data_IF_667490383758
#
_entry.id   IF_667490383758
#
_cell.length_a   1.000
_cell.length_b   1.000
_cell.length_c   1.000
_cell.angle_alpha   90.00
_cell.angle_beta   90.00
_cell.angle_gamma   90.00
#
_symmetry.space_group_name_H-M   'P 1'
#
loop_
_entity.id
_entity.type
_entity.pdbx_description
1 polymer ?
#
# COMPACT_ATOMS: atom_id res chain seq x y z
N UNK A 1 -24.60 89.00 -11.29
CA UNK A 1 -23.91 88.15 -11.81
C UNK A 1 -23.58 87.06 -11.36
N UNK A 2 -23.78 85.89 -11.67
CA UNK A 2 -22.86 84.69 -10.45
C UNK A 2 -22.00 84.00 -10.84
N UNK A 3 -21.49 83.86 -9.92
CA UNK A 3 -20.30 83.00 -9.40
C UNK A 3 -20.29 81.44 -9.96
N UNK A 4 -19.14 80.92 -10.87
CA UNK A 4 -19.74 80.01 -11.82
C UNK A 4 -18.59 78.84 -10.91
N UNK A 5 -18.92 78.29 -9.91
CA UNK A 5 -18.41 76.97 -9.09
C UNK A 5 -17.83 75.89 -9.66
N UNK A 6 -16.44 75.64 -10.29
CA UNK A 6 -16.69 74.48 -11.15
C UNK A 6 -16.20 73.41 -9.86
N UNK A 7 -17.61 72.53 -10.56
CA UNK A 7 -17.74 71.22 -9.56
C UNK A 7 -16.47 70.10 -10.33
N UNK A 8 -15.22 70.15 -9.26
CA UNK A 8 -14.36 69.39 -9.26
C UNK A 8 -14.38 67.86 -9.65
N UNK A 9 -14.23 67.36 -10.65
CA UNK A 9 -14.69 65.81 -10.58
C UNK A 9 -13.67 65.00 -9.88
N UNK A 10 -14.05 64.63 -8.87
CA UNK A 10 -13.37 63.70 -7.64
C UNK A 10 -13.09 62.08 -9.18
N UNK A 11 -12.30 61.70 -9.59
CA UNK A 11 -11.65 60.87 -10.15
C UNK A 11 -11.70 59.58 -9.34
N UNK A 12 -12.70 58.56 -9.33
CA UNK A 12 -12.83 57.58 -8.69
C UNK A 12 -11.90 56.69 -8.19
N UNK A 13 -11.31 57.25 -6.99
CA UNK A 13 -10.21 56.34 -6.87
C UNK A 13 -10.28 54.88 -6.84
N UNK A 14 -11.21 54.45 -6.41
CA UNK A 14 -11.58 52.96 -6.76
C UNK A 14 -11.04 52.30 -8.09
N UNK A 15 -10.99 53.27 -9.45
CA UNK A 15 -10.60 52.26 -10.24
C UNK A 15 -8.98 52.21 -10.65
N UNK A 16 -8.23 53.36 -10.01
CA UNK A 16 -7.03 53.16 -9.89
C UNK A 16 -6.91 51.87 -9.39
N UNK A 17 -7.04 51.87 -7.90
CA UNK A 17 -6.96 50.98 -7.05
C UNK A 17 -7.41 49.23 -7.61
N UNK A 18 -8.41 49.02 -8.12
CA UNK A 18 -8.77 48.18 -9.29
C UNK A 18 -8.02 47.58 -9.95
N UNK A 19 -7.44 48.75 -11.02
CA UNK A 19 -6.62 48.47 -12.01
C UNK A 19 -5.22 47.55 -11.55
N UNK A 20 -4.35 48.46 -10.33
CA UNK A 20 -3.62 47.96 -9.60
C UNK A 20 -3.84 46.60 -8.97
N UNK A 21 -4.65 46.51 -8.65
CA UNK A 21 -5.12 44.93 -8.60
C UNK A 21 -5.34 44.32 -9.46
N UNK A 22 -6.12 44.67 -10.23
CA UNK A 22 -5.81 43.59 -11.68
C UNK A 22 -4.42 42.86 -12.26
N UNK A 23 -3.77 43.98 -12.53
CA UNK A 23 -2.05 44.28 -12.77
C UNK A 23 -0.95 43.38 -12.11
N UNK A 24 -1.38 43.64 -10.83
CA UNK A 24 -0.65 42.23 -9.82
C UNK A 24 -1.16 40.93 -10.22
N UNK A 25 -2.67 40.87 -10.09
CA UNK A 25 -3.24 39.59 -9.89
C UNK A 25 -2.67 38.90 -11.42
N UNK A 26 -2.73 39.85 -12.81
CA UNK A 26 -2.38 39.22 -13.89
C UNK A 26 -1.06 38.96 -13.58
N UNK A 27 0.51 40.17 -13.22
CA UNK A 27 1.34 39.73 -13.04
C UNK A 27 2.31 38.71 -12.30
N UNK A 28 0.99 38.19 -11.20
CA UNK A 28 1.23 37.02 -10.39
C UNK A 28 1.13 35.93 -11.28
N UNK A 29 -0.56 35.77 -11.92
CA UNK A 29 -0.21 34.58 -13.23
C UNK A 29 0.42 34.30 -14.08
N UNK A 30 1.40 35.66 -14.47
CA UNK A 30 2.65 35.15 -15.43
C UNK A 30 3.52 35.11 -14.93
N UNK A 31 3.95 35.21 -13.86
CA UNK A 31 4.41 34.73 -12.57
C UNK A 31 4.73 33.16 -12.41
N UNK A 32 3.38 32.83 -11.90
CA UNK A 32 3.04 31.15 -11.97
C UNK A 32 2.96 30.60 -13.06
N UNK A 33 2.86 31.41 -14.36
CA UNK A 33 2.83 30.60 -15.31
C UNK A 33 4.25 30.22 -16.30
N UNK A 34 5.46 31.24 -15.41
CA UNK A 34 6.73 31.08 -16.11
C UNK A 34 7.59 30.35 -15.11
N UNK A 35 7.06 29.78 -14.13
CA UNK A 35 7.55 28.79 -12.80
C UNK A 35 6.91 27.98 -13.39
N UNK A 36 5.95 27.56 -13.85
CA UNK A 36 5.32 26.30 -13.91
C UNK A 36 5.52 26.57 -15.19
N UNK A 37 6.22 26.78 -16.55
CA UNK A 37 6.36 26.69 -17.84
C UNK A 37 8.57 26.24 -17.61
N UNK A 38 9.28 26.63 -16.44
CA UNK A 38 10.48 26.59 -16.03
C UNK A 38 10.37 24.95 -15.26
N UNK A 39 9.54 24.78 -14.76
CA UNK A 39 8.72 23.25 -13.79
C UNK A 39 8.88 21.97 -15.26
N UNK A 40 8.63 22.49 -16.54
CA UNK A 40 8.26 21.38 -17.56
C UNK A 40 9.54 21.17 -18.03
N UNK A 41 10.55 22.28 -17.65
CA UNK A 41 11.69 22.19 -18.54
C UNK A 41 12.72 20.70 -17.88
N UNK A 42 13.37 19.73 -18.91
CA UNK A 42 14.26 18.97 -18.78
C UNK A 42 15.18 19.24 -17.83
N UNK A 43 15.68 20.26 -17.67
CA UNK A 43 16.51 20.98 -16.34
C UNK A 43 16.03 20.10 -14.71
N UNK A 44 14.55 21.53 -15.07
CA UNK A 44 13.98 20.93 -13.41
C UNK A 44 13.81 19.88 -13.31
N UNK A 45 13.15 18.78 -13.71
CA UNK A 45 13.09 17.13 -13.85
C UNK A 45 14.33 16.59 -13.47
N UNK A 46 15.48 17.13 -14.15
CA UNK A 46 16.66 16.48 -13.32
C UNK A 46 16.80 16.84 -12.31
N UNK A 47 16.96 17.81 -11.97
CA UNK A 47 17.23 18.31 -10.70
C UNK A 47 15.94 17.69 -9.56
N UNK A 48 15.20 17.45 -10.10
CA UNK A 48 14.22 16.67 -8.96
C UNK A 48 14.65 15.48 -9.01
N UNK A 49 14.94 14.73 -10.22
CA UNK A 49 15.45 13.16 -10.22
C UNK A 49 17.03 13.64 -8.72
N UNK A 50 17.76 14.28 -9.28
CA UNK A 50 19.26 14.35 -8.35
C UNK A 50 18.61 14.76 -6.94
N UNK A 51 17.38 15.24 -6.61
CA UNK A 51 16.79 15.55 -5.21
C UNK A 51 16.29 14.21 -4.91
N UNK A 52 15.63 13.51 -4.99
CA UNK A 52 14.83 12.06 -4.60
C UNK A 52 16.14 11.40 -4.40
N UNK A 53 17.67 11.16 -5.87
CA UNK A 53 18.76 10.40 -5.31
C UNK A 53 19.13 10.52 -4.12
N UNK A 54 19.38 12.14 -3.67
CA UNK A 54 19.89 12.62 -2.52
C UNK A 54 19.14 12.48 -1.11
N UNK A 55 18.14 12.50 -1.13
CA UNK A 55 16.86 12.41 -0.23
C UNK A 55 17.18 11.18 0.37
N UNK A 56 16.75 9.95 -0.82
CA UNK A 56 16.88 8.72 -0.40
C UNK A 56 18.38 8.21 -0.06
N UNK A 57 19.16 8.30 -0.64
CA UNK A 57 20.87 8.47 -0.22
C UNK A 57 20.83 7.96 1.54
N UNK A 58 20.08 9.66 2.11
CA UNK A 58 20.30 9.40 3.47
C UNK A 58 19.55 9.05 4.44
N UNK A 59 18.76 8.05 3.89
CA UNK A 59 17.81 7.16 4.94
C UNK A 59 18.26 5.97 5.12
N UNK A 60 19.39 5.31 4.40
CA UNK A 60 19.81 3.95 5.05
C UNK A 60 21.15 2.82 3.69
N UNK A 61 20.41 1.93 3.73
CA UNK A 61 21.87 1.23 2.46
C UNK A 61 21.17 1.09 1.24
N UNK A 62 20.55 2.11 1.01
CA UNK A 62 19.69 1.56 -0.43
C UNK A 62 19.83 3.16 -1.11
N UNK A 63 20.02 2.83 -2.90
CA UNK A 63 20.52 4.09 -3.65
C UNK A 63 19.18 3.60 -4.74
N UNK A 64 18.35 4.97 -4.54
CA UNK A 64 17.38 4.95 -6.00
C UNK A 64 18.29 5.67 -7.11
N UNK A 65 17.61 5.29 -8.16
CA UNK A 65 18.24 5.91 -9.09
C UNK A 65 16.80 6.32 -10.17
N UNK A 66 16.81 6.81 -10.85
CA UNK A 66 15.52 7.59 -11.62
C UNK A 66 15.98 7.95 -12.77
N UNK A 67 15.27 7.10 -13.43
CA UNK A 67 15.95 7.97 -15.03
C UNK A 67 14.96 8.29 -16.03
N UNK A 68 15.23 9.21 -16.70
CA UNK A 68 14.22 10.03 -17.55
C UNK A 68 12.45 10.46 -17.25
N UNK A 69 12.61 11.07 -16.19
CA UNK A 69 11.51 11.88 -15.56
C UNK A 69 10.63 12.42 -16.62
N UNK A 70 9.53 12.66 -16.91
CA UNK A 70 8.44 13.45 -17.67
C UNK A 70 7.30 13.65 -17.03
N UNK A 71 5.93 14.09 -17.55
CA UNK A 71 5.01 14.34 -17.09
C UNK A 71 4.63 16.00 -16.52
N UNK A 72 3.56 16.17 -16.30
CA UNK A 72 3.11 17.46 -15.92
C UNK A 72 3.36 17.66 -14.31
N UNK A 73 4.43 18.21 -14.18
CA UNK A 73 4.48 18.69 -13.00
C UNK A 73 4.14 19.84 -12.14
N UNK A 74 3.39 19.72 -10.73
CA UNK A 74 3.57 18.72 -9.75
C UNK A 74 2.14 17.64 -10.04
N UNK A 75 1.63 17.83 -11.32
CA UNK A 75 0.41 16.90 -10.98
C UNK A 75 0.31 15.75 -11.17
N UNK A 76 0.89 15.39 -12.54
CA UNK A 76 1.49 13.88 -12.93
C UNK A 76 3.06 13.75 -12.74
N UNK A 77 3.59 12.02 -12.75
CA UNK A 77 5.23 12.28 -12.92
C UNK A 77 4.91 11.16 -13.93
N UNK A 78 5.65 10.66 -14.60
CA UNK A 78 5.91 9.85 -15.46
C UNK A 78 7.60 9.41 -15.44
N UNK A 79 8.04 8.12 -14.96
CA UNK A 79 9.48 8.14 -14.65
C UNK A 79 9.67 6.75 -15.68
N UNK A 80 10.48 7.11 -16.81
CA UNK A 80 10.85 5.57 -17.48
C UNK A 80 11.05 4.64 -17.22
N UNK A 81 12.28 4.60 -16.15
CA UNK A 81 12.92 3.75 -15.10
C UNK A 81 13.22 4.22 -13.58
N UNK A 82 13.35 3.17 -12.65
CA UNK A 82 13.57 3.79 -11.45
C UNK A 82 14.56 2.09 -11.45
N UNK A 83 15.49 2.52 -10.65
CA UNK A 83 16.33 1.33 -10.03
C UNK A 83 16.50 1.08 -8.51
N UNK A 84 16.09 0.84 -8.20
CA UNK A 84 16.66 0.44 -6.16
C UNK A 84 17.80 -0.55 -6.64
N UNK A 85 19.23 -0.38 -5.62
CA UNK A 85 20.18 -1.01 -5.30
C UNK A 85 20.36 -0.92 -3.67
N UNK A 86 20.71 -2.32 -3.57
CA UNK A 86 21.24 -2.23 -1.85
C UNK A 86 23.10 -2.68 -1.76
N UNK A 87 23.57 -2.67 -0.70
CA UNK A 87 24.73 -2.97 -0.64
C UNK A 87 25.09 -4.09 -2.05
N UNK A 88 24.28 -4.94 -2.06
CA UNK A 88 25.11 -6.19 -2.83
C UNK A 88 24.47 -5.65 -4.68
N UNK A 89 24.49 -4.87 -4.59
CA UNK A 89 24.35 -4.33 -5.73
C UNK A 89 22.14 -4.06 -6.26
N UNK A 90 22.10 -3.92 -7.74
CA UNK A 90 20.56 -3.46 -7.89
C UNK A 90 20.18 -4.68 -7.47
N UNK A 91 18.23 -4.89 -6.77
CA UNK A 91 17.41 -5.41 -6.60
C UNK A 91 16.22 -5.32 -7.22
N UNK A 92 15.97 -3.99 -7.56
CA UNK A 92 14.42 -4.02 -8.23
C UNK A 92 14.83 -2.83 -9.39
N UNK A 93 13.83 -3.40 -10.40
CA UNK A 93 13.82 -2.30 -11.22
C UNK A 93 12.62 -2.23 -11.97
N UNK A 94 12.19 -1.00 -11.56
CA UNK A 94 10.63 -0.64 -12.00
C UNK A 94 10.81 0.22 -13.56
N UNK A 95 9.65 0.01 -14.74
CA UNK A 95 9.86 0.54 -15.50
C UNK A 95 8.54 1.15 -16.13
N UNK A 96 8.10 2.13 -17.28
CA UNK A 96 7.22 2.83 -17.12
C UNK A 96 5.72 3.23 -15.99
N UNK A 97 6.43 4.06 -15.35
CA UNK A 97 5.96 4.16 -14.17
C UNK A 97 5.27 5.40 -14.36
N UNK A 98 3.91 5.23 -14.28
CA UNK A 98 2.97 6.48 -14.23
C UNK A 98 2.50 7.08 -13.22
N UNK A 99 2.24 8.14 -12.18
CA UNK A 99 2.01 8.47 -11.25
C UNK A 99 0.88 9.96 -11.63
N UNK A 100 -0.14 9.87 -10.84
CA UNK A 100 -1.08 11.09 -10.76
C UNK A 100 -1.28 11.28 -9.34
N UNK A 101 -1.41 12.43 -8.60
CA UNK A 101 -1.78 12.57 -7.23
C UNK A 101 -2.85 14.45 -7.48
N UNK A 102 -3.63 14.33 -6.53
CA UNK A 102 -4.65 15.72 -6.62
C UNK A 102 -3.71 16.45 -5.61
N UNK A 103 -3.04 17.68 -5.95
CA UNK A 103 -2.08 19.02 -5.19
C UNK A 103 -3.28 19.68 -3.95
N UNK A 104 -4.55 19.60 -5.09
CA UNK A 104 -5.34 20.75 -4.24
C UNK A 104 -5.59 19.67 -2.46
N UNK A 105 -5.90 18.74 -2.76
CA UNK A 105 -5.69 17.31 -1.37
C UNK A 105 -4.79 17.90 -0.64
N UNK A 106 -3.52 18.56 -0.73
CA UNK A 106 -2.02 18.66 -0.02
C UNK A 106 -2.03 19.62 0.42
N UNK A 107 -3.10 20.64 0.16
CA UNK A 107 -3.45 21.89 1.16
C UNK A 107 -4.56 21.53 2.38
N UNK A 108 -5.13 20.19 1.74
CA UNK A 108 -6.36 19.76 2.74
C UNK A 108 -4.90 18.74 3.84
N UNK A 109 -4.32 18.41 3.84
CA UNK A 109 -3.35 17.41 4.77
C UNK A 109 -3.31 16.04 4.01
N UNK A 110 -4.24 16.04 2.91
CA UNK A 110 -4.16 14.30 2.09
C UNK A 110 -3.36 14.13 1.01
N UNK A 111 -2.91 13.56 0.72
CA UNK A 111 -2.31 12.69 -0.70
C UNK A 111 -3.21 11.68 -0.95
N UNK A 112 -4.37 12.50 -2.45
CA UNK A 112 -5.04 12.05 -2.95
C UNK A 112 -3.95 11.52 -4.30
N UNK A 113 -3.59 10.42 -4.31
CA UNK A 113 -3.26 9.29 -5.09
C UNK A 113 -4.30 8.58 -6.58
N UNK A 114 -4.42 9.39 -7.66
CA UNK A 114 -5.82 9.24 -8.56
C UNK A 114 -5.30 7.60 -9.13
N UNK A 115 -4.04 7.65 -9.61
CA UNK A 115 -3.78 6.16 -10.01
C UNK A 115 -2.17 6.37 -9.73
N UNK A 116 -1.86 4.84 -9.36
CA UNK A 116 -0.23 4.21 -9.27
C UNK A 116 0.06 2.98 -10.96
N UNK A 117 0.53 3.37 -11.87
CA UNK A 117 0.26 1.98 -12.76
C UNK A 117 2.02 2.13 -12.89
N UNK A 118 2.33 0.60 -13.50
CA UNK A 118 3.74 0.38 -13.92
C UNK A 118 3.29 -0.67 -14.77
N UNK A 119 3.99 -0.61 -16.16
CA UNK A 119 4.49 -1.36 -17.07
C UNK A 119 4.99 -2.50 -17.00
N UNK A 120 6.38 -2.60 -15.74
CA UNK A 120 7.08 -3.78 -15.50
C UNK A 120 7.67 -3.42 -14.25
N UNK A 121 7.86 -4.31 -13.05
CA UNK A 121 8.49 -4.03 -12.01
C UNK A 121 9.55 -5.70 -12.11
N UNK A 122 10.82 -5.42 -12.07
CA UNK A 122 11.22 -7.12 -11.36
C UNK A 122 12.00 -7.02 -10.70
N UNK A 123 11.99 -8.10 -9.41
CA UNK A 123 12.54 -7.75 -8.23
C UNK A 123 13.32 -9.28 -7.96
N UNK A 124 15.02 -9.01 -8.52
CA UNK A 124 15.65 -9.94 -8.00
C UNK A 124 15.90 -10.75 -6.75
N UNK A 125 15.83 -10.18 -6.06
CA UNK A 125 16.23 -10.29 -4.48
C UNK A 125 15.33 -9.89 -3.30
N UNK A 126 14.75 -10.16 -2.04
CA UNK A 126 14.49 -9.00 -0.96
C UNK A 126 16.13 -8.58 -0.14
N UNK A 127 15.99 -7.71 0.31
CA UNK A 127 17.33 -7.00 0.47
C UNK A 127 17.44 -7.33 2.33
N UNK A 128 17.91 -7.33 2.44
CA UNK A 128 18.60 -7.82 3.53
C UNK A 128 18.41 -7.22 4.82
N UNK A 129 16.94 -6.88 5.63
CA UNK A 129 17.65 -5.72 6.88
C UNK A 129 18.59 -6.29 7.84
N UNK A 130 19.05 -4.96 7.54
CA UNK A 130 20.43 -5.31 8.71
C UNK A 130 19.67 -4.82 10.17
N UNK A 131 20.11 -6.01 10.91
CA UNK A 131 19.06 -5.83 12.35
C UNK A 131 19.36 -5.14 12.70
N UNK A 132 19.75 -3.39 12.60
CA UNK A 132 19.39 -2.53 13.42
C UNK A 132 17.68 -2.36 13.53
N UNK A 133 17.26 -3.39 14.29
CA UNK A 133 15.84 -3.55 14.92
C UNK A 133 15.65 -1.59 14.92
N UNK A 134 14.57 -0.81 14.95
CA UNK A 134 14.22 0.60 15.39
C UNK A 134 14.66 -0.15 17.19
N UNK A 135 15.25 0.79 17.84
CA UNK A 135 15.08 0.24 19.20
C UNK A 135 13.36 1.02 19.66
N UNK A 136 12.70 -0.08 20.16
CA UNK A 136 11.11 0.77 20.52
C UNK A 136 11.73 2.06 21.44
N UNK A 137 11.55 3.14 20.77
CA UNK A 137 11.85 3.92 21.49
C UNK A 137 10.41 4.46 22.90
N UNK A 138 10.64 4.05 23.77
CA UNK A 138 10.12 4.66 24.61
C UNK A 138 8.89 5.58 24.32
N UNK A 139 7.54 4.65 24.50
CA UNK A 139 6.15 5.73 24.09
C UNK A 139 6.07 6.49 25.42
N UNK A 140 6.72 7.83 25.08
CA UNK A 140 6.53 9.07 25.65
C UNK A 140 5.41 9.72 24.63
N UNK A 141 3.90 9.55 24.49
CA UNK A 141 2.98 9.71 23.34
C UNK A 141 3.68 10.22 22.25
N UNK A 142 4.06 8.97 21.41
CA UNK A 142 3.76 8.94 19.85
C UNK A 142 2.85 10.16 19.44
N UNK A 143 3.00 11.48 19.24
CA UNK A 143 3.03 12.64 18.11
C UNK A 143 3.58 12.24 17.08
N UNK A 144 2.78 10.38 16.85
CA UNK A 144 3.09 10.42 15.08
C UNK A 144 2.90 11.74 14.53
N UNK A 145 4.09 12.02 13.66
CA UNK A 145 3.83 13.19 12.68
C UNK A 145 2.46 12.66 11.95
N UNK A 146 1.32 13.16 11.95
CA UNK A 146 0.35 12.71 11.41
C UNK A 146 0.75 12.45 10.00
N UNK A 147 0.55 10.96 9.55
CA UNK A 147 1.66 10.93 8.14
C UNK A 147 0.11 11.06 7.41
N UNK A 148 0.27 11.96 6.68
CA UNK A 148 -0.94 12.36 5.70
C UNK A 148 -1.85 11.26 5.19
N UNK A 149 -3.27 12.01 5.43
CA UNK A 149 -4.08 10.40 4.93
C UNK A 149 -3.54 10.46 3.31
N UNK A 150 -3.23 9.04 3.19
CA UNK A 150 -3.51 8.31 1.80
C UNK A 150 -4.55 7.47 1.22
N UNK A 151 -4.56 8.47 0.24
CA UNK A 151 -6.13 7.48 -0.22
C UNK A 151 -5.50 7.35 -1.59
N UNK A 152 -4.99 5.68 -2.41
CA UNK A 152 -4.77 5.37 -3.65
C UNK A 152 -6.51 4.85 -4.64
N UNK A 153 -7.02 5.37 -5.02
CA UNK A 153 -7.74 5.19 -6.43
C UNK A 153 -7.49 4.05 -7.06
N UNK A 154 -6.25 3.77 -7.50
CA UNK A 154 -5.81 2.76 -8.56
C UNK A 154 -4.47 2.38 -8.72
N UNK A 155 -4.19 1.29 -8.62
CA UNK A 155 -2.83 0.49 -8.72
C UNK A 155 -2.69 -0.22 -9.70
N UNK A 156 -2.37 -0.31 -10.87
CA UNK A 156 -1.95 -1.24 -11.78
C UNK A 156 -0.48 -1.62 -12.17
N UNK A 157 -0.26 -2.81 -11.97
CA UNK A 157 1.08 -3.45 -12.43
C UNK A 157 0.77 -4.64 -13.20
N UNK A 158 1.58 -4.18 -15.11
CA UNK A 158 0.65 -4.82 -16.14
C UNK A 158 1.58 -6.71 -15.47
N UNK A 159 2.42 -6.30 -15.32
CA UNK A 159 3.85 -7.09 -15.28
C UNK A 159 4.96 -7.31 -14.01
N UNK A 160 4.62 -8.22 -12.76
CA UNK A 160 5.99 -8.09 -12.18
C UNK A 160 6.76 -9.39 -12.01
N UNK A 161 7.36 -9.58 -12.95
CA UNK A 161 8.99 -10.57 -12.43
C UNK A 161 9.47 -10.72 -10.93
N UNK A 162 9.33 -12.32 -10.18
CA UNK A 162 10.00 -12.39 -9.50
C UNK A 162 11.13 -13.29 -9.67
N UNK A 163 12.27 -13.16 -9.25
CA UNK A 163 12.91 -14.07 -9.12
C UNK A 163 13.50 -15.32 -8.60
N UNK A 164 14.05 -16.50 -9.27
CA UNK A 164 14.21 -17.62 -8.29
C UNK A 164 14.79 -17.28 -6.70
N UNK A 165 15.10 -16.37 -6.65
CA UNK A 165 15.66 -16.13 -5.04
C UNK A 165 14.99 -16.10 -4.68
N UNK A 166 13.66 -14.93 -5.02
CA UNK A 166 12.49 -14.19 -4.05
C UNK A 166 11.43 -15.49 -3.95
N UNK A 167 11.12 -16.18 -5.06
CA UNK A 167 9.76 -17.11 -5.36
C UNK A 167 10.28 -18.05 -5.08
N UNK A 168 11.47 -19.22 -5.38
CA UNK A 168 11.69 -20.41 -5.07
C UNK A 168 11.54 -20.88 -6.59
N UNK A 169 11.07 -20.51 -8.07
CA UNK A 169 11.19 -20.49 -9.47
C UNK A 169 10.85 -18.95 -9.78
N UNK A 170 10.87 -18.66 -11.15
CA UNK A 170 11.06 -17.44 -11.84
C UNK A 170 9.61 -17.40 -12.09
N UNK A 171 8.38 -16.41 -11.60
CA UNK A 171 7.33 -15.83 -11.94
C UNK A 171 7.19 -15.24 -12.69
N UNK A 172 5.71 -14.94 -12.95
CA UNK A 172 5.14 -13.57 -13.59
C UNK A 172 3.81 -13.50 -13.08
N UNK A 173 3.86 -12.05 -12.79
CA UNK A 173 2.43 -11.82 -12.02
C UNK A 173 2.07 -10.64 -12.52
N UNK A 174 0.60 -10.28 -12.30
CA UNK A 174 0.01 -8.85 -13.14
C UNK A 174 -0.82 -8.88 -11.34
N UNK A 175 -0.77 -6.93 -11.21
CA UNK A 175 -1.48 -6.76 -9.94
C UNK A 175 -2.23 -5.86 -10.61
N UNK A 176 -3.51 -5.54 -10.42
CA UNK A 176 -4.52 -4.95 -10.42
C UNK A 176 -5.53 -4.04 -8.83
N UNK A 177 -5.71 -3.32 -8.49
CA UNK A 177 -6.43 -2.58 -7.19
C UNK A 177 -6.85 -1.47 -7.71
N UNK A 178 -8.25 -1.50 -7.20
CA UNK A 178 -8.94 0.08 -6.87
C UNK A 178 -9.60 0.48 -5.61
N UNK A 179 -9.68 1.34 -5.34
CA UNK A 179 -10.43 1.86 -4.07
C UNK A 179 -11.30 3.37 -4.21
N UNK A 180 -12.75 2.68 -3.98
CA UNK A 180 -13.54 3.94 -4.06
C UNK A 180 -14.02 5.00 -2.94
N UNK A 181 -14.18 6.07 -2.38
CA UNK A 181 -14.60 6.16 -1.74
C UNK A 181 -16.18 7.12 -1.67
N UNK A 182 -17.51 6.31 -1.56
CA UNK A 182 -18.58 6.98 -1.48
C UNK A 182 -19.61 6.56 -0.35
N UNK A 183 -20.80 7.86 0.00
CA UNK A 183 -21.38 7.84 0.94
C UNK A 183 -20.95 7.90 2.34
N UNK A 184 -19.87 7.24 2.63
CA UNK A 184 -18.98 7.04 4.11
C UNK A 184 -18.26 5.70 3.84
N UNK A 185 -18.57 5.47 3.11
CA UNK A 185 -17.88 3.52 2.94
C UNK A 185 -16.64 4.01 2.20
N UNK A 186 -15.52 3.32 2.38
CA UNK A 186 -14.23 2.89 1.24
C UNK A 186 -14.68 1.24 0.82
N UNK A 187 -14.48 1.05 -0.19
CA UNK A 187 -14.22 -0.26 -0.96
C UNK A 187 -13.08 -0.40 -1.83
N UNK A 188 -12.73 -1.45 -1.86
CA UNK A 188 -11.65 -2.16 -2.40
C UNK A 188 -11.34 -3.33 -2.99
N UNK A 189 -11.48 -3.39 -4.79
CA UNK A 189 -10.98 -4.64 -5.43
C UNK A 189 -9.58 -4.61 -5.31
N UNK A 190 -9.16 -5.98 -5.40
CA UNK A 190 -7.79 -6.23 -5.48
C UNK A 190 -7.92 -7.48 -6.02
N UNK A 191 -6.71 -7.38 -7.25
CA UNK A 191 -6.45 -8.84 -7.94
C UNK A 191 -5.03 -9.28 -8.14
N UNK A 192 -3.99 -9.93 -7.67
CA UNK A 192 -2.86 -10.79 -8.17
C UNK A 192 -2.70 -11.66 -8.92
N UNK A 193 -2.56 -11.71 -10.33
CA UNK A 193 -2.65 -12.84 -11.12
C UNK A 193 -1.31 -13.42 -11.69
N UNK A 194 -0.98 -14.87 -12.04
CA UNK A 194 0.08 -15.25 -12.58
C UNK A 194 -0.36 -15.14 -14.35
N UNK A 195 0.63 -14.84 -14.76
CA UNK A 195 0.63 -14.50 -16.07
C UNK A 195 0.94 -15.82 -16.79
N UNK A 196 1.68 -16.71 -16.11
CA UNK A 196 1.71 -18.10 -17.44
C UNK A 196 0.62 -19.02 -16.63
N UNK A 197 -0.34 -18.81 -15.23
CA UNK A 197 -1.29 -19.56 -15.15
C UNK A 197 -2.55 -19.07 -14.57
N UNK A 198 -3.10 -18.31 -15.41
CA UNK A 198 -4.16 -17.22 -14.65
C UNK A 198 -5.17 -17.84 -14.11
N UNK A 199 -5.06 -19.37 -13.49
CA UNK A 199 -6.22 -19.84 -12.32
C UNK A 199 -5.05 -19.57 -10.84
N UNK A 200 -4.35 -19.34 -11.23
CA UNK A 200 -3.23 -19.05 -9.85
C UNK A 200 -3.27 -17.53 -9.62
N UNK A 201 -4.16 -17.08 -8.65
CA UNK A 201 -4.81 -15.56 -8.64
C UNK A 201 -5.20 -15.85 -6.83
N UNK A 202 -4.71 -14.04 -6.58
CA UNK A 202 -5.24 -13.89 -5.25
C UNK A 202 -6.54 -13.09 -5.67
N UNK A 203 -7.32 -12.63 -4.90
CA UNK A 203 -8.81 -11.86 -5.38
C UNK A 203 -9.10 -11.71 -3.62
N UNK A 204 -9.15 -9.94 -3.40
CA UNK A 204 -9.03 -9.33 -2.24
C UNK A 204 -10.89 -8.43 -2.97
N UNK A 205 -11.66 -8.43 -2.03
CA UNK A 205 -12.49 -7.84 -1.92
C UNK A 205 -12.79 -6.88 -0.48
N UNK A 206 -12.69 -5.76 -0.49
CA UNK A 206 -13.06 -5.44 1.15
C UNK A 206 -13.65 -4.00 1.06
N UNK A 207 -14.44 -3.76 2.34
CA UNK A 207 -15.38 -2.17 2.62
C UNK A 207 -14.91 -2.13 4.31
N UNK A 208 -15.20 -0.75 4.40
CA UNK A 208 -14.75 0.00 5.75
C UNK A 208 -15.78 1.00 5.58
N UNK A 209 -16.94 1.19 6.78
CA UNK A 209 -17.86 2.09 6.64
C UNK A 209 -16.81 3.48 7.90
N UNK A 210 -16.84 4.09 7.65
CA UNK A 210 -16.35 5.00 8.09
C UNK A 210 -16.80 5.75 9.46
N UNK A 211 -18.48 5.54 9.72
CA UNK A 211 -19.58 6.03 11.09
C UNK A 211 -18.95 4.99 11.78
N UNK A 212 -19.26 3.29 11.66
CA UNK A 212 -19.53 2.12 12.77
C UNK A 212 -18.00 1.67 12.53
N UNK A 213 -17.04 2.17 11.64
CA UNK A 213 -15.85 1.45 11.96
C UNK A 213 -15.83 0.03 11.92
N UNK A 214 -16.44 -0.28 10.63
CA UNK A 214 -16.88 -1.78 10.29
C UNK A 214 -16.27 -1.94 9.24
N UNK A 215 -15.21 -3.18 9.11
CA UNK A 215 -14.80 -4.03 7.89
C UNK A 215 -15.47 -5.07 7.31
N UNK A 216 -16.18 -5.06 6.21
CA UNK A 216 -16.51 -6.29 5.30
C UNK A 216 -15.02 -6.58 4.49
N UNK A 217 -14.76 -8.31 4.51
CA UNK A 217 -13.47 -8.49 3.56
C UNK A 217 -13.64 -9.96 3.50
N UNK A 218 -13.61 -9.94 1.98
CA UNK A 218 -13.48 -11.91 1.74
C UNK A 218 -12.22 -11.64 0.46
N UNK A 219 -11.07 -12.42 1.01
CA UNK A 219 -10.55 -13.14 -0.11
C UNK A 219 -10.27 -14.59 -0.10
N UNK A 220 -9.47 -14.53 -1.61
CA UNK A 220 -9.57 -15.99 -2.08
C UNK A 220 -8.11 -16.32 -2.35
N UNK A 221 -7.65 -16.93 -2.37
CA UNK A 221 -6.36 -17.31 -2.93
C UNK A 221 -6.19 -18.64 -3.76
N UNK A 222 -5.28 -19.37 -4.62
CA UNK A 222 -5.62 -20.57 -5.19
C UNK A 222 -3.99 -20.46 -5.85
N UNK A 223 -2.99 -21.37 -5.61
CA UNK A 223 -2.03 -21.75 -6.38
C UNK A 223 -1.63 -22.97 -6.88
N UNK A 224 -1.29 -23.30 -7.90
CA UNK A 224 -0.74 -24.54 -8.30
C UNK A 224 0.78 -25.32 -7.34
N UNK A 225 1.27 -26.13 -8.05
CA UNK A 225 2.08 -26.62 -6.78
C UNK A 225 3.40 -25.63 -7.06
N UNK A 226 3.77 -25.34 -6.20
CA UNK A 226 5.50 -24.66 -6.57
C UNK A 226 5.10 -23.06 -6.69
N UNK A 227 3.98 -22.10 -6.64
CA UNK A 227 2.96 -21.59 -6.56
C UNK A 227 4.27 -20.33 -5.53
N UNK A 228 3.62 -19.02 -5.66
CA UNK A 228 3.94 -17.89 -4.83
C UNK A 228 4.21 -17.91 -3.08
N UNK A 229 3.21 -18.58 -2.62
CA UNK A 229 3.31 -18.83 -1.19
C UNK A 229 4.19 -19.71 -0.98
N UNK A 230 3.81 -21.16 -1.57
CA UNK A 230 4.90 -21.86 -1.51
C UNK A 230 6.07 -21.94 -1.52
N UNK A 231 6.57 -20.54 -2.47
CA UNK A 231 8.17 -20.54 -2.80
C UNK A 231 8.19 -19.80 -1.70
N UNK A 232 7.64 -18.47 -0.90
CA UNK A 232 8.05 -17.42 0.10
C UNK A 232 7.81 -18.47 1.30
N UNK A 233 7.37 -19.23 1.73
CA UNK A 233 7.34 -20.04 3.13
C UNK A 233 8.16 -21.64 2.80
N UNK A 234 8.81 -21.39 1.48
CA UNK A 234 9.90 -22.57 1.42
C UNK A 234 9.54 -24.17 1.32
N UNK A 235 8.30 -23.54 1.37
CA UNK A 235 7.14 -25.16 1.20
C UNK A 235 7.79 -25.95 -0.65
N UNK A 236 8.61 -26.30 -0.78
CA UNK A 236 8.22 -26.66 -2.04
C UNK A 236 7.92 -28.22 -2.56
N UNK A 237 7.19 -28.69 -1.68
CA UNK A 237 6.11 -30.12 -1.90
C UNK A 237 5.05 -29.46 -0.95
N UNK A 238 4.46 -28.50 -0.86
CA UNK A 238 3.16 -27.77 -0.55
C UNK A 238 2.01 -28.58 -1.73
N UNK A 239 1.99 -29.12 -2.57
CA UNK A 239 1.12 -29.28 -3.87
C UNK A 239 0.56 -27.42 -4.09
N UNK A 240 -0.92 -27.64 -4.38
CA UNK A 240 -1.84 -26.91 -4.71
C UNK A 240 -2.27 -26.44 -2.87
N UNK A 241 -2.00 -24.73 -3.04
CA UNK A 241 -2.42 -23.94 -1.92
C UNK A 241 -3.71 -22.92 -2.27
N UNK A 242 -4.65 -23.60 -1.30
CA UNK A 242 -5.91 -22.61 -1.44
C UNK A 242 -5.76 -22.23 -0.24
N UNK A 243 -6.16 -20.89 -0.34
CA UNK A 243 -6.83 -20.15 1.16
C UNK A 243 -8.39 -19.27 0.57
N UNK A 244 -9.20 -19.15 1.51
CA UNK A 244 -10.49 -18.56 1.83
C UNK A 244 -10.44 -17.80 3.22
N UNK A 245 -10.37 -16.28 3.16
CA UNK A 245 -10.94 -15.49 4.23
C UNK A 245 -12.19 -14.76 4.39
N UNK A 246 -12.86 -15.12 5.25
CA UNK A 246 -14.29 -13.72 5.20
C UNK A 246 -14.24 -13.25 7.20
N UNK A 247 -14.28 -12.28 6.67
CA UNK A 247 -14.17 -11.38 7.99
C UNK A 247 -16.10 -10.53 7.76
N UNK A 248 -16.06 -10.19 8.93
CA UNK A 248 -16.98 -9.35 8.99
C UNK A 248 -17.39 -8.38 10.59
N UNK A 249 -17.92 -7.35 10.30
CA UNK A 249 -17.91 -6.42 11.97
C UNK A 249 -17.29 -5.28 12.25
N UNK A 250 -17.49 -4.63 13.42
CA UNK A 250 -17.06 -3.61 13.87
C UNK A 250 -15.18 -4.05 14.21
N UNK A 251 -14.38 -2.89 14.15
CA UNK A 251 -13.08 -2.88 14.21
C UNK A 251 -12.96 -3.81 16.01
N UNK A 252 -13.91 -3.03 16.78
CA UNK A 252 -13.97 -4.04 18.06
C UNK A 252 -14.08 -4.83 18.25
N UNK A 253 -15.05 -5.93 17.41
CA UNK A 253 -15.49 -7.21 17.39
C UNK A 253 -15.38 -7.54 16.03
N UNK A 254 -14.43 -8.01 15.25
CA UNK A 254 -14.52 -8.51 14.13
C UNK A 254 -13.96 -9.80 14.06
N UNK A 255 -15.21 -10.48 13.26
CA UNK A 255 -15.39 -12.17 13.52
C UNK A 255 -14.91 -12.75 11.72
N UNK A 256 -14.29 -13.48 11.68
CA UNK A 256 -14.37 -14.44 10.21
C UNK A 256 -14.02 -15.77 10.31
N UNK A 257 -13.75 -16.28 9.49
CA UNK A 257 -13.42 -17.45 8.77
C UNK A 257 -12.53 -17.84 8.10
N UNK A 258 -11.36 -18.84 8.14
CA UNK A 258 -10.53 -19.08 7.48
C UNK A 258 -10.32 -20.57 7.25
N UNK A 259 -10.06 -20.58 5.79
CA UNK A 259 -9.92 -22.18 5.18
C UNK A 259 -8.93 -22.11 4.96
N UNK A 260 -7.96 -22.87 5.07
CA UNK A 260 -6.81 -23.14 4.23
C UNK A 260 -6.24 -24.64 4.31
N UNK A 261 -5.95 -25.12 2.78
CA UNK A 261 -5.68 -26.19 2.26
C UNK A 261 -4.31 -25.95 1.65
N UNK A 262 -3.37 -27.14 2.14
CA UNK A 262 -1.93 -27.39 1.63
C UNK A 262 -2.06 -28.70 1.12
N UNK A 263 -2.10 -29.17 -0.06
CA UNK A 263 -2.09 -30.28 -0.46
C UNK A 263 -1.66 -31.23 0.44
N UNK A 264 -0.44 -31.25 0.51
CA UNK A 264 0.67 -32.04 0.80
C UNK A 264 0.75 -31.85 2.44
N UNK A 265 0.49 -30.76 3.39
CA UNK A 265 0.10 -30.56 4.38
C UNK A 265 -0.80 -30.89 5.53
N UNK A 266 -2.24 -30.45 4.74
CA UNK A 266 -3.53 -31.03 5.26
C UNK A 266 -4.34 -29.44 5.34
N UNK A 267 -5.65 -29.41 5.85
CA UNK A 267 -6.46 -28.82 5.43
C UNK A 267 -6.75 -28.02 6.95
N UNK A 268 -7.25 -26.33 7.37
CA UNK A 268 -7.72 -25.77 8.80
C UNK A 268 -8.88 -25.16 8.21
N UNK A 269 -9.58 -25.15 9.10
CA UNK A 269 -11.12 -24.31 9.44
C UNK A 269 -10.81 -23.75 10.63
N UNK A 270 -10.49 -22.85 10.36
CA UNK A 270 -10.43 -21.93 11.84
C UNK A 270 -11.41 -20.54 11.87
N UNK A 271 -12.15 -20.41 12.90
CA UNK A 271 -12.94 -19.16 13.24
C UNK A 271 -12.28 -18.49 14.07
N UNK A 272 -11.59 -16.74 13.89
CA UNK A 272 -11.41 -15.69 14.15
C UNK A 272 -11.97 -15.06 14.72
N UNK A 273 -11.85 -14.32 15.91
CA UNK A 273 -11.99 -13.29 16.88
C UNK A 273 -11.01 -11.96 17.31
N UNK A 274 -11.15 -10.65 16.28
CA UNK A 274 -9.92 -9.77 16.71
C UNK A 274 -10.58 -8.64 17.17
N UNK A 275 -10.65 -7.71 18.17
CA UNK A 275 -10.65 -6.44 18.65
C UNK A 275 -9.19 -6.00 18.34
N UNK A 276 -9.08 -4.14 17.43
CA UNK A 276 -8.15 -3.82 17.27
C UNK A 276 -8.40 -2.02 17.74
N UNK A 277 -8.96 -1.78 19.09
CA UNK A 277 -9.30 -0.85 19.82
C UNK A 277 -7.92 -0.91 20.65
N UNK A 278 -8.45 -0.07 22.06
CA UNK A 278 -7.11 -0.08 23.43
C UNK A 278 -6.53 -1.24 23.22
N UNK A 279 -7.08 -2.26 23.11
CA UNK A 279 -6.17 -3.42 23.28
C UNK A 279 -6.96 -4.74 22.24
N UNK A 280 -5.48 -4.90 21.67
CA UNK A 280 -6.06 -6.04 20.55
C UNK A 280 -6.04 -7.28 21.21
N UNK A 281 -7.45 -7.88 20.98
CA UNK A 281 -7.14 -9.33 21.40
C UNK A 281 -7.83 -9.79 20.38
N UNK A 282 -7.43 -11.09 20.01
CA UNK A 282 -7.34 -12.52 19.37
C UNK A 282 -7.59 -13.51 19.42
N UNK A 283 -8.62 -14.41 18.99
CA UNK A 283 -9.15 -15.71 19.34
C UNK A 283 -9.12 -16.14 18.61
N UNK A 284 -8.44 -17.89 18.44
CA UNK A 284 -8.77 -18.52 17.35
C UNK A 284 -9.28 -20.12 17.58
N UNK A 285 -10.33 -20.58 16.92
CA UNK A 285 -11.13 -21.80 17.44
C UNK A 285 -11.15 -22.20 15.87
N UNK A 286 -11.14 -23.70 16.41
CA UNK A 286 -11.11 -24.64 14.74
C UNK A 286 -10.20 -25.73 14.59
N UNK A 287 -10.16 -26.39 13.59
CA UNK A 287 -9.73 -27.86 13.27
C UNK A 287 -8.81 -27.54 12.21
N UNK A 288 -7.52 -28.38 12.66
CA UNK A 288 -6.43 -28.56 12.14
C UNK A 288 -6.37 -29.96 11.45
N UNK A 289 -6.79 -30.49 10.30
CA UNK A 289 -6.32 -31.85 9.92
C UNK A 289 -5.11 -32.05 9.23
N UNK A 290 -3.52 -32.01 10.21
CA UNK A 290 -2.72 -32.59 9.01
C UNK A 290 -3.33 -33.83 8.17
N UNK A 291 -2.04 -33.64 6.78
CA UNK A 291 -2.07 -34.69 5.60
C UNK A 291 -1.41 -36.04 6.77
N UNK A 292 -1.62 -37.18 6.66
CA UNK A 292 -1.26 -38.48 6.96
C UNK A 292 0.27 -38.92 6.62
N UNK A 293 0.79 -38.50 5.87
CA UNK A 293 2.32 -38.41 5.79
C UNK A 293 3.07 -37.13 6.60
N UNK A 294 2.37 -36.51 7.24
CA UNK A 294 3.37 -35.18 7.82
C UNK A 294 3.00 -35.71 9.66
N UNK A 295 1.90 -36.65 9.92
CA UNK A 295 2.33 -37.04 11.31
C UNK A 295 2.29 -38.78 11.25
N UNK A 296 3.53 -39.27 11.29
CA UNK A 296 3.53 -40.71 11.81
C UNK A 296 2.49 -41.44 12.32
N UNK A 297 2.30 -42.62 11.60
CA UNK A 297 1.13 -43.86 12.11
C UNK A 297 0.82 -43.81 13.51
N UNK A 298 2.43 -43.76 13.61
CA UNK A 298 2.10 -44.51 15.47
C UNK A 298 2.09 -43.45 16.39
N UNK A 299 2.32 -41.98 15.66
CA UNK A 299 1.99 -40.71 16.53
C UNK A 299 0.78 -40.41 16.47
N UNK A 300 -0.27 -40.63 15.58
CA UNK A 300 -1.66 -40.36 15.10
C UNK A 300 -2.20 -41.54 15.93
N UNK A 301 -2.25 -42.62 16.02
CA UNK A 301 -2.60 -43.58 17.02
C UNK A 301 -2.28 -43.54 18.91
N UNK A 302 -1.30 -43.00 18.89
CA UNK A 302 -0.95 -42.47 20.21
C UNK A 302 -1.74 -41.00 20.73
N UNK A 303 -2.40 -40.40 19.67
CA UNK A 303 -2.85 -39.56 19.64
C UNK A 303 -4.73 -39.36 19.70
N UNK A 304 -5.13 -40.87 19.28
CA UNK A 304 -6.49 -41.33 18.83
C UNK A 304 -7.08 -40.58 17.71
N UNK A 305 -5.99 -39.87 16.99
CA UNK A 305 -6.79 -39.46 15.38
C UNK A 305 -5.31 -38.45 15.53
N UNK A 306 -5.94 -37.18 13.77
CA UNK A 306 -4.98 -36.14 13.57
C UNK A 306 -5.31 -35.00 13.35
N UNK A 307 -6.94 -35.19 13.43
CA UNK A 307 -8.02 -33.63 14.02
C UNK A 307 -7.39 -33.25 14.75
N UNK A 308 -6.70 -32.21 15.12
CA UNK A 308 -6.76 -31.53 16.42
C UNK A 308 -7.35 -30.40 17.06
N UNK A 309 -8.46 -30.09 18.16
CA UNK A 309 -8.92 -28.83 18.11
C UNK A 309 -8.11 -27.38 18.42
N UNK A 310 -8.12 -26.36 17.88
CA UNK A 310 -7.01 -25.26 18.40
C UNK A 310 -8.05 -24.38 18.77
N UNK A 311 -7.57 -23.61 20.03
CA UNK A 311 -8.34 -22.86 20.97
C UNK A 311 -7.01 -21.95 21.01
N UNK A 312 -7.16 -20.56 20.87
CA UNK A 312 -5.93 -19.59 21.17
C UNK A 312 -6.69 -18.50 21.31
N UNK A 313 -6.19 -17.62 22.83
CA UNK A 313 -6.82 -16.55 22.97
C UNK A 313 -5.00 -15.57 23.74
N UNK A 314 -4.72 -14.41 22.28
CA UNK A 314 -4.24 -13.61 23.07
C UNK A 314 -4.83 -12.40 23.42
N UNK A 315 -4.40 -11.80 24.03
CA UNK A 315 -4.37 -10.41 24.45
C UNK A 315 -3.43 -9.56 24.30
N UNK A 316 -2.89 -8.34 23.80
CA UNK A 316 -1.84 -7.36 23.72
C UNK A 316 -2.79 -5.99 24.49
N UNK A 317 -2.13 -5.84 25.35
CA UNK A 317 -2.39 -4.28 26.23
C UNK A 317 -1.33 -3.65 26.27
N UNK A 318 -1.12 -2.48 26.12
CA UNK A 318 0.12 -1.20 26.09
C UNK A 318 0.77 -1.25 27.17
N UNK A 319 0.33 -1.76 28.70
CA UNK A 319 1.32 -2.17 29.23
C UNK A 319 1.57 -4.20 29.38
N UNK A 320 2.86 -3.99 28.59
CA UNK A 320 2.83 -5.70 28.73
C UNK A 320 2.27 -6.62 29.24
N UNK A 321 1.83 -7.41 28.71
CA UNK A 321 1.57 -9.53 29.13
C UNK A 321 0.93 -9.74 27.46
N UNK A 322 1.67 -10.67 27.48
CA UNK A 322 1.18 -11.51 25.90
C UNK A 322 0.92 -12.92 26.77
N UNK A 323 -0.58 -13.03 27.43
CA UNK A 323 -1.36 -14.06 27.56
C UNK A 323 -1.63 -14.93 26.88
N UNK A 324 -1.21 -15.95 26.84
CA UNK A 324 -1.48 -17.30 25.25
C UNK A 324 -2.09 -18.13 26.78
N UNK A 325 -3.51 -18.06 26.57
CA UNK A 325 -4.69 -19.27 27.03
C UNK A 325 -4.35 -20.52 25.94
N UNK A 326 -3.71 -21.36 26.49
CA UNK A 326 -4.27 -22.78 25.51
C UNK A 326 -5.55 -23.61 26.12
#
# INVERSE_FOLDING_TARGET
MPENETKKSKRPLGIALLRWLLFSFCGFILFVALVWGGLQTRWAKDLLAGFIEKVTADTGDYRVKVQEIDGLLPFSLFAKKVVLSGADGEWLVAQGIDFSWKISSLLAGVIDVQWFRMERVAITRIPASDGKKPEPESSEKSAFPSLPRIVLQEMIIKRIELSKEVAGSPMVYSLRMEAETEDGQVKVDAALQNLDHADDALRLKASYGLENEAISAELTYFESRGGLVAGLMELADAGEIQLTLKADGPLSDLKGKLNLEVGRYGKTDLDFHVGLKETITAALNGRIQPDNRIVPEDVAEALGGVDFAVHGRAVLSPSRVLQLSA
#
